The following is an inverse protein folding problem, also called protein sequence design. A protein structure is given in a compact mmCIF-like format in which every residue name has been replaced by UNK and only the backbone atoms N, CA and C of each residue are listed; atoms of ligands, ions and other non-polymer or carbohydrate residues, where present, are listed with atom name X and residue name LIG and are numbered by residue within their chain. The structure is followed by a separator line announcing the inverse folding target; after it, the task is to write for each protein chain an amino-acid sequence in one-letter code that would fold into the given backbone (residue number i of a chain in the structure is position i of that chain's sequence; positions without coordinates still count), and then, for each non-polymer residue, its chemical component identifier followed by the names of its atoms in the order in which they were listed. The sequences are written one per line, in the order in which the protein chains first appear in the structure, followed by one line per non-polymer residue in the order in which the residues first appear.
data_IF_225635017226
#
_entry.id   IF_225635017226
#
_cell.length_a   1.000
_cell.length_b   1.000
_cell.length_c   1.000
_cell.angle_alpha   90.00
_cell.angle_beta   90.00
_cell.angle_gamma   90.00
#
_symmetry.space_group_name_H-M   'P 1'
#
loop_
_entity.id
_entity.type
_entity.pdbx_description
1 polymer ?
#
# COMPACT_ATOMS: atom_id res chain seq x y z
N UNK A 1 -43.59 -10.63 -5.23
CA UNK A 1 -42.96 -11.07 -4.61
C UNK A 1 -41.31 -11.32 -5.84
N UNK A 2 -41.40 -11.56 -6.85
CA UNK A 2 -40.14 -11.37 -7.66
C UNK A 2 -39.57 -10.51 -7.79
N UNK A 3 -40.11 -8.73 -7.81
CA UNK A 3 -39.30 -7.74 -7.81
C UNK A 3 -38.88 -7.69 -6.63
N UNK A 4 -39.21 -8.36 -5.59
CA UNK A 4 -38.54 -8.28 -4.03
C UNK A 4 -37.39 -9.39 -4.42
N UNK A 5 -37.34 -10.42 -4.84
CA UNK A 5 -36.02 -11.02 -5.06
C UNK A 5 -35.26 -10.77 -5.87
N UNK A 6 -35.46 -9.88 -7.35
CA UNK A 6 -34.50 -8.91 -7.94
C UNK A 6 -33.93 -7.91 -7.25
N UNK A 7 -34.45 -6.97 -6.37
CA UNK A 7 -33.97 -5.86 -5.55
C UNK A 7 -32.95 -6.84 -4.95
N UNK A 8 -33.16 -7.80 -4.03
CA UNK A 8 -32.06 -8.53 -3.30
C UNK A 8 -30.85 -9.01 -3.77
N UNK A 9 -31.25 -9.28 -4.77
CA UNK A 9 -30.26 -9.98 -5.66
C UNK A 9 -29.23 -8.97 -6.19
N UNK A 10 -30.08 -7.87 -6.68
CA UNK A 10 -29.19 -6.45 -6.99
C UNK A 10 -28.33 -5.90 -5.70
N UNK A 11 -28.74 -5.87 -4.43
CA UNK A 11 -28.29 -5.72 -3.46
C UNK A 11 -27.06 -6.39 -2.99
N UNK A 12 -26.84 -7.66 -2.92
CA UNK A 12 -25.86 -8.85 -3.06
C UNK A 12 -25.18 -8.23 -3.65
N UNK A 13 -25.35 -7.90 -5.37
CA UNK A 13 -23.94 -7.76 -6.22
C UNK A 13 -23.25 -6.49 -5.81
N UNK A 14 -24.24 -5.40 -5.30
CA UNK A 14 -23.31 -4.47 -4.99
C UNK A 14 -22.42 -4.65 -3.89
N UNK A 15 -23.00 -5.15 -3.02
CA UNK A 15 -22.28 -5.92 -1.72
C UNK A 15 -20.89 -6.18 -1.85
N UNK A 16 -20.78 -6.88 -2.81
CA UNK A 16 -19.17 -8.06 -3.21
C UNK A 16 -18.19 -6.94 -3.53
N UNK A 17 -18.42 -5.51 -4.14
CA UNK A 17 -17.47 -4.89 -4.76
C UNK A 17 -16.55 -4.21 -3.52
N UNK A 18 -16.87 -4.55 -2.33
CA UNK A 18 -15.73 -4.23 -1.43
C UNK A 18 -14.38 -5.36 -1.06
N UNK A 19 -13.95 -6.11 -2.06
CA UNK A 19 -12.81 -6.68 -2.32
C UNK A 19 -11.79 -6.20 -1.56
N UNK A 20 -11.69 -6.36 -0.80
CA UNK A 20 -10.15 -5.27 0.05
C UNK A 20 -9.13 -4.64 -1.26
N UNK A 21 -9.40 -3.01 -1.56
CA UNK A 21 -8.37 -2.25 -1.75
C UNK A 21 -7.16 -2.75 -1.08
N UNK A 22 -6.78 -4.11 -0.82
CA UNK A 22 -5.17 -3.67 0.17
C UNK A 22 -4.74 -3.19 -0.84
N UNK A 23 -4.71 -1.24 -0.16
CA UNK A 23 -3.86 -0.26 0.00
C UNK A 23 -2.28 -0.54 0.04
N UNK A 24 -1.80 -1.64 -0.63
CA UNK A 24 -0.36 -1.35 -0.89
C UNK A 24 0.18 -0.38 -0.61
N UNK A 25 0.90 -0.14 0.63
CA UNK A 25 1.62 1.61 1.21
C UNK A 25 1.55 2.38 0.10
N UNK A 26 0.90 3.13 -0.06
CA UNK A 26 0.49 4.56 -1.00
C UNK A 26 1.61 5.42 -0.24
N UNK A 27 2.43 6.21 -1.40
CA UNK A 27 3.17 6.98 -1.05
C UNK A 27 2.19 8.43 -0.44
N UNK A 28 3.21 9.28 -0.17
CA UNK A 28 2.23 10.71 0.47
C UNK A 28 2.44 11.40 -0.50
N UNK A 29 1.61 12.41 -0.99
CA UNK A 29 1.54 13.39 -1.70
C UNK A 29 2.53 14.77 -1.15
N UNK A 30 3.57 15.12 -1.67
CA UNK A 30 4.25 16.33 -1.10
C UNK A 30 3.33 17.40 -1.22
N UNK A 31 3.15 18.31 -0.31
CA UNK A 31 2.68 19.38 0.11
C UNK A 31 3.12 20.51 -1.20
N UNK A 32 2.12 21.57 -1.74
CA UNK A 32 2.42 22.72 -2.37
C UNK A 32 3.60 23.58 -1.18
N UNK A 33 4.64 23.77 -2.19
CA UNK A 33 5.44 24.81 -1.25
C UNK A 33 5.54 26.53 -2.12
N UNK A 34 5.18 27.71 -1.29
CA UNK A 34 5.51 28.77 -1.61
C UNK A 34 7.20 29.50 -1.78
N UNK A 35 6.98 29.38 -2.82
CA UNK A 35 8.51 30.35 -3.22
C UNK A 35 8.63 31.84 -2.80
N UNK A 36 7.72 32.80 -2.64
CA UNK A 36 7.18 34.03 -1.92
C UNK A 36 7.34 33.82 -0.64
N UNK A 37 8.18 34.79 -0.20
CA UNK A 37 8.47 34.79 1.28
C UNK A 37 7.37 35.67 1.96
N UNK A 38 6.47 36.37 1.58
CA UNK A 38 5.63 37.19 1.90
C UNK A 38 4.52 35.84 2.19
N UNK A 39 3.89 34.86 1.23
CA UNK A 39 3.21 34.09 1.40
C UNK A 39 3.63 32.75 2.28
N UNK A 40 4.91 32.68 2.18
CA UNK A 40 5.32 31.90 3.61
C UNK A 40 5.10 32.71 4.98
N UNK A 41 5.42 33.62 5.16
CA UNK A 41 4.70 34.79 6.27
C UNK A 41 3.06 34.44 6.63
N UNK A 42 2.45 34.48 5.81
CA UNK A 42 1.32 35.15 5.37
C UNK A 42 0.12 33.33 5.88
N UNK A 43 1.24 32.42 5.45
CA UNK A 43 0.38 30.86 5.76
C UNK A 43 1.53 29.96 6.62
N UNK A 44 2.17 30.99 7.25
CA UNK A 44 3.11 29.80 8.29
C UNK A 44 2.64 29.24 9.23
N UNK A 45 1.76 29.37 9.55
CA UNK A 45 0.94 28.10 10.23
C UNK A 45 0.11 26.90 10.09
N UNK A 46 -0.54 27.19 8.44
CA UNK A 46 -0.85 26.35 7.92
C UNK A 46 0.50 24.95 7.26
N UNK A 47 1.35 26.13 6.65
CA UNK A 47 2.71 25.42 6.20
C UNK A 47 3.33 24.32 7.20
N UNK A 48 3.28 25.49 8.58
CA UNK A 48 3.60 23.48 9.62
C UNK A 48 2.85 22.94 9.85
N UNK A 49 1.63 22.79 9.60
CA UNK A 49 0.68 21.47 9.55
C UNK A 49 0.25 20.82 9.13
N UNK A 50 0.55 21.27 7.33
CA UNK A 50 1.08 20.53 6.11
C UNK A 50 2.18 19.54 6.30
N UNK A 51 3.28 19.89 6.79
CA UNK A 51 4.64 19.25 6.80
C UNK A 51 4.66 18.52 7.99
N UNK A 52 3.88 18.63 9.27
CA UNK A 52 3.83 17.60 10.33
C UNK A 52 2.85 16.34 9.86
N UNK A 53 1.80 16.93 8.70
CA UNK A 53 1.07 15.68 8.26
C UNK A 53 1.49 15.01 7.03
N UNK A 54 2.26 15.75 6.23
CA UNK A 54 3.22 15.23 5.46
C UNK A 54 4.25 14.07 6.21
N UNK A 55 4.80 14.54 7.06
CA UNK A 55 6.23 13.89 7.50
C UNK A 55 5.36 12.47 8.84
N UNK A 56 4.07 12.28 9.06
CA UNK A 56 3.36 11.50 9.54
C UNK A 56 3.13 10.46 8.67
N UNK A 57 2.48 10.76 7.89
CA UNK A 57 1.71 10.00 6.45
C UNK A 57 3.42 9.68 5.97
N UNK A 58 4.54 10.02 6.27
CA UNK A 58 5.81 9.78 5.31
C UNK A 58 6.37 8.39 6.10
N UNK A 59 6.25 8.71 7.48
CA UNK A 59 6.43 7.32 8.82
C UNK A 59 5.58 6.58 8.64
N UNK A 60 4.13 6.13 8.15
CA UNK A 60 3.14 5.22 7.96
C UNK A 60 3.30 4.72 7.19
N UNK A 61 3.97 5.44 5.49
CA UNK A 61 4.38 4.97 4.54
C UNK A 61 5.52 3.59 4.68
N UNK A 62 6.49 4.47 5.42
CA UNK A 62 7.59 3.78 5.44
C UNK A 62 7.57 2.18 6.25
N UNK A 63 6.99 2.43 7.48
CA UNK A 63 6.06 1.50 8.44
C UNK A 63 5.92 0.16 7.91
N UNK A 64 4.47 1.01 6.80
CA UNK A 64 4.25 -0.38 5.94
C UNK A 64 4.74 -1.19 4.89
N UNK A 65 5.97 -0.40 4.30
CA UNK A 65 7.67 -0.67 3.16
C UNK A 65 8.11 -1.81 4.06
N UNK A 66 8.60 -1.65 5.26
CA UNK A 66 9.56 -2.61 5.93
C UNK A 66 8.52 -3.69 6.42
N UNK A 67 7.63 -3.54 6.60
CA UNK A 67 6.17 -5.11 6.38
C UNK A 67 6.47 -5.62 5.71
N UNK A 68 6.15 -5.29 4.02
CA UNK A 68 6.37 -5.57 3.25
C UNK A 68 7.64 -6.35 2.77
N UNK A 69 8.55 -5.33 3.05
CA UNK A 69 10.17 -6.13 2.54
C UNK A 69 9.80 -7.07 3.10
N UNK A 70 9.88 -7.55 4.79
CA UNK A 70 9.90 -8.66 5.38
C UNK A 70 9.26 -9.80 5.26
N UNK A 71 8.07 -9.28 4.62
CA UNK A 71 6.98 -10.74 4.43
C UNK A 71 7.37 -11.54 3.19
N UNK A 72 7.69 -10.51 1.78
CA UNK A 72 8.30 -10.71 0.80
C UNK A 72 10.12 -11.61 0.93
N UNK A 73 10.91 -10.39 1.96
CA UNK A 73 12.14 -11.37 2.23
C UNK A 73 12.01 -12.91 2.53
N UNK A 74 10.84 -13.34 3.93
CA UNK A 74 10.85 -14.81 3.82
C UNK A 74 10.22 -15.38 3.10
N UNK A 75 9.45 -15.66 2.17
CA UNK A 75 8.99 -15.38 1.22
C UNK A 75 10.66 -16.44 -0.06
N UNK A 76 10.71 -15.33 -0.56
CA UNK A 76 12.55 -15.64 -1.43
C UNK A 76 13.24 -16.17 -0.83
N UNK A 77 13.07 -16.40 0.48
CA UNK A 77 14.52 -17.29 1.11
C UNK A 77 13.41 -18.71 1.07
N UNK A 78 12.79 -19.17 1.39
CA UNK A 78 11.87 -20.09 1.32
C UNK A 78 11.99 -20.69 -0.05
N UNK A 79 11.68 -19.68 -0.84
CA UNK A 79 11.32 -20.42 -2.64
C UNK A 79 13.09 -20.86 -3.03
N UNK A 80 13.77 -20.31 -2.46
CA UNK A 80 15.29 -20.37 -2.86
C UNK A 80 16.00 -21.40 -2.17
N UNK A 81 15.21 -22.29 -1.28
CA UNK A 81 15.53 -23.51 -0.40
C UNK A 81 15.06 -24.58 -1.84
N UNK A 82 13.76 -23.88 -1.68
CA UNK A 82 12.81 -25.37 -3.12
C UNK A 82 13.87 -25.16 -4.15
N UNK A 83 13.75 -23.98 -4.92
CA UNK A 83 15.05 -24.00 -5.96
C UNK A 83 16.02 -24.32 -5.76
N UNK A 84 17.04 -24.06 -5.04
CA UNK A 84 18.44 -25.04 -4.68
C UNK A 84 18.67 -26.77 -4.69
N UNK A 85 17.10 -27.34 -3.61
CA UNK A 85 16.85 -29.20 -4.03
C UNK A 85 16.64 -29.26 -5.35
N UNK A 86 15.92 -28.44 -6.41
CA UNK A 86 15.93 -28.78 -7.54
C UNK A 86 16.81 -28.60 -8.26
N UNK A 87 17.58 -27.89 -8.53
CA UNK A 87 18.97 -27.53 -9.13
C UNK A 87 20.34 -28.83 -8.71
N UNK A 88 20.00 -29.27 -7.41
CA UNK A 88 20.79 -30.61 -7.05
C UNK A 88 20.15 -32.04 -7.52
N UNK A 89 19.17 -32.18 -7.50
CA UNK A 89 18.43 -33.35 -8.36
C UNK A 89 19.31 -33.29 -10.01
N UNK A 90 18.75 -31.78 -10.51
CA UNK A 90 19.58 -31.89 -11.84
C UNK A 90 21.02 -32.07 -12.20
N UNK A 91 21.53 -31.59 -11.16
CA UNK A 91 23.40 -31.94 -11.28
C UNK A 91 23.65 -33.01 -11.03
N UNK A 92 23.02 -34.10 -10.43
CA UNK A 92 22.94 -35.69 -9.96
C UNK A 92 22.60 -36.63 -10.59
N UNK A 93 21.37 -35.86 -11.72
CA UNK A 93 21.45 -36.57 -12.83
C UNK A 93 21.98 -36.76 -13.91
N UNK A 94 22.74 -36.14 -13.85
CA UNK A 94 24.17 -35.41 -15.50
C UNK A 94 25.17 -36.39 -15.24
#
# INVERSE_FOLDING_TARGET
MALLKQTWAALAILSWGSAAIAGSCLPPVPPWMPTDPDDVRAYADLLRRDAEAYFDDAEQYFRCQDQERREVFEQVRAVSEDYARVLEVLRSGS
#
